data_IF_362959800301
#
_entry.id   IF_362959800301
#
_cell.length_a   1.000
_cell.length_b   1.000
_cell.length_c   1.000
_cell.angle_alpha   90.00
_cell.angle_beta   90.00
_cell.angle_gamma   90.00
#
_symmetry.space_group_name_H-M   'P 1'
#
loop_
_entity.id
_entity.type
_entity.pdbx_description
1 polymer ?
#
# COMPACT_ATOMS: atom_id res chain seq x y z
N UNK A 1 3.03 -16.06 -7.53
CA UNK A 1 3.00 -14.96 -6.38
C UNK A 1 3.57 -15.78 -5.45
N UNK A 2 4.39 -15.90 -4.35
CA UNK A 2 4.25 -17.05 -3.15
C UNK A 2 3.42 -15.71 -2.02
N UNK A 3 2.06 -16.43 -1.85
CA UNK A 3 1.43 -16.11 -0.77
C UNK A 3 2.05 -15.44 0.41
N UNK A 4 3.48 -15.99 0.69
CA UNK A 4 4.07 -15.56 2.01
C UNK A 4 4.48 -14.05 2.25
N UNK A 5 5.01 -13.42 0.99
CA UNK A 5 5.59 -11.98 0.62
C UNK A 5 3.99 -11.26 1.18
N UNK A 6 2.95 -11.71 0.46
CA UNK A 6 1.82 -10.51 0.40
C UNK A 6 1.64 -10.67 2.37
N UNK A 7 1.71 -11.59 2.83
CA UNK A 7 1.11 -11.60 4.31
C UNK A 7 2.36 -10.30 4.86
N UNK A 8 3.25 -10.55 4.96
CA UNK A 8 4.34 -9.46 5.14
C UNK A 8 4.13 -8.13 5.32
N UNK A 9 3.53 -7.80 4.10
CA UNK A 9 2.82 -6.49 3.86
C UNK A 9 1.96 -5.86 4.05
N UNK A 10 0.86 -6.48 5.04
CA UNK A 10 -0.70 -6.00 4.87
C UNK A 10 -0.10 -5.89 6.82
N UNK A 11 -1.19 -4.74 6.98
CA UNK A 11 -0.80 -4.02 8.55
C UNK A 11 -2.36 -3.42 9.15
N UNK A 12 -2.52 -3.54 10.14
CA UNK A 12 -4.29 -3.36 10.47
C UNK A 12 -3.87 -1.85 11.16
N UNK A 13 -4.62 -0.93 10.49
CA UNK A 13 -4.31 1.05 10.69
C UNK A 13 -5.91 1.12 10.71
N UNK A 14 -6.57 1.58 12.05
CA UNK A 14 -7.93 2.09 12.07
C UNK A 14 -9.10 0.84 11.84
N UNK A 15 -8.35 -0.38 12.66
CA UNK A 15 -9.06 -1.41 11.84
C UNK A 15 -9.39 -1.95 10.78
N UNK A 16 -8.95 -1.73 9.58
CA UNK A 16 -9.04 -2.09 8.37
C UNK A 16 -7.33 -2.54 7.78
N UNK A 17 -7.71 -4.18 7.42
CA UNK A 17 -6.15 -4.36 6.57
C UNK A 17 -5.82 -3.80 5.56
N UNK A 18 -4.51 -2.75 5.46
CA UNK A 18 -3.67 -2.39 4.86
C UNK A 18 -2.88 -2.17 4.39
N UNK A 19 -2.56 -2.09 2.82
CA UNK A 19 -1.48 -1.80 2.14
C UNK A 19 -0.50 -0.87 2.10
N UNK A 20 0.69 -0.54 2.51
CA UNK A 20 1.34 0.51 1.91
C UNK A 20 1.91 0.82 0.54
N UNK A 21 1.81 2.25 -0.10
CA UNK A 21 1.82 2.57 -1.37
C UNK A 21 3.30 2.36 -2.21
N UNK A 22 4.57 2.05 -0.82
CA UNK A 22 5.50 1.88 -1.42
C UNK A 22 5.55 0.22 -1.72
N UNK A 23 4.57 -0.56 -1.35
CA UNK A 23 5.03 -1.56 -1.21
C UNK A 23 3.89 -2.41 -2.24
N UNK A 24 2.60 -1.61 -2.41
CA UNK A 24 2.44 -1.79 -3.68
C UNK A 24 2.95 -1.48 -5.14
N UNK A 25 3.56 -0.44 -5.20
CA UNK A 25 4.89 -0.42 -5.79
C UNK A 25 5.46 -1.47 -6.57
N UNK A 26 5.96 -1.28 -5.17
CA UNK A 26 7.15 -2.75 -5.38
C UNK A 26 6.65 -4.20 -5.92
N UNK A 27 5.36 -4.34 -5.49
CA UNK A 27 4.16 -5.66 -5.95
C UNK A 27 3.78 -5.16 -7.43
N UNK A 28 3.58 -4.35 -7.94
CA UNK A 28 3.25 -3.65 -9.27
C UNK A 28 3.90 -3.38 -10.43
N UNK A 29 5.52 -3.52 -9.46
CA UNK A 29 6.98 -3.18 -9.98
C UNK A 29 6.52 -1.82 -10.87
N UNK A 30 6.21 -0.80 -9.89
CA UNK A 30 6.28 0.50 -10.48
C UNK A 30 6.34 1.34 -9.86
N UNK A 31 7.00 2.64 -10.43
CA UNK A 31 7.84 3.69 -9.12
C UNK A 31 5.89 4.05 -8.13
N UNK A 32 6.65 4.51 -7.02
CA UNK A 32 6.08 4.55 -5.98
C UNK A 32 5.02 6.15 -6.57
N UNK A 33 6.18 6.83 -7.66
CA UNK A 33 5.59 8.26 -7.59
C UNK A 33 4.63 7.97 -8.86
N UNK A 34 4.64 7.20 -9.91
CA UNK A 34 3.23 6.19 -10.72
C UNK A 34 2.25 6.16 -10.02
N UNK A 35 2.48 5.08 -8.90
CA UNK A 35 1.33 4.71 -8.51
C UNK A 35 0.55 5.95 -8.19
N UNK A 36 1.11 7.01 -7.29
CA UNK A 36 0.77 8.08 -6.69
C UNK A 36 -0.31 8.79 -7.75
N UNK A 37 0.27 9.33 -8.52
CA UNK A 37 0.09 9.95 -9.56
C UNK A 37 -1.22 9.37 -10.76
N UNK A 38 -1.40 7.86 -10.63
CA UNK A 38 -2.58 7.18 -10.89
C UNK A 38 -3.46 7.74 -10.23
N UNK A 39 -3.06 7.33 -8.84
CA UNK A 39 -4.46 7.23 -7.74
C UNK A 39 -5.31 8.80 -7.76
N UNK A 40 -4.00 9.85 -8.14
CA UNK A 40 -4.44 11.57 -7.92
C UNK A 40 -5.43 12.18 -9.04
N UNK A 41 -4.80 11.14 -10.08
CA UNK A 41 -5.80 11.12 -11.87
C UNK A 41 -6.97 10.57 -11.28
N UNK A 42 -6.82 9.62 -10.55
CA UNK A 42 -8.22 8.70 -10.84
C UNK A 42 -9.17 8.89 -9.10
N UNK A 43 -8.94 10.15 -8.14
CA UNK A 43 -9.47 10.08 -7.30
C UNK A 43 -10.76 10.27 -6.71
N UNK A 44 -11.75 10.46 -7.89
CA UNK A 44 -13.55 10.37 -7.74
C UNK A 44 -13.24 8.76 -7.61
N UNK A 45 -12.55 7.97 -7.61
CA UNK A 45 -12.35 6.39 -7.67
C UNK A 45 -12.22 6.01 -6.85
N UNK A 46 -11.50 6.45 -6.14
CA UNK A 46 -10.62 6.19 -4.52
C UNK A 46 -11.68 7.19 -3.18
N UNK A 47 -12.70 6.49 -2.89
CA UNK A 47 -13.25 6.33 -1.76
C UNK A 47 -12.12 6.88 -0.57
N UNK A 48 -12.38 7.73 1.09
CA UNK A 48 -11.59 7.50 1.71
C UNK A 48 -11.82 6.22 2.86
N UNK A 49 -13.16 5.18 2.42
CA UNK A 49 -12.79 4.28 2.80
C UNK A 49 -11.91 3.13 1.64
N UNK A 50 -11.50 3.64 0.47
CA UNK A 50 -10.60 2.46 -0.43
C UNK A 50 -8.84 2.79 -0.01
N UNK A 51 -8.84 4.31 0.33
CA UNK A 51 -7.09 4.55 1.05
C UNK A 51 -7.36 5.72 1.76
N UNK A 52 -6.61 5.90 2.32
CA UNK A 52 -6.34 7.10 3.48
C UNK A 52 -4.86 7.71 3.48
N UNK A 53 -4.12 9.17 3.87
CA UNK A 53 -2.74 8.68 4.15
C UNK A 53 -2.55 8.92 5.73
N UNK A 54 -1.60 7.99 6.06
CA UNK A 54 -0.98 7.80 7.61
C UNK A 54 -0.54 8.83 8.11
N UNK A 55 -1.03 9.14 9.32
CA UNK A 55 -0.82 10.34 10.19
C UNK A 55 0.92 9.85 10.40
N UNK A 56 1.44 10.69 10.91
CA UNK A 56 2.76 10.97 11.57
C UNK A 56 2.26 9.66 12.81
N UNK A 57 2.05 9.86 13.53
CA UNK A 57 1.49 8.85 14.81
C UNK A 57 0.97 7.79 14.61
N UNK A 58 0.58 7.35 13.55
CA UNK A 58 -0.07 5.97 12.74
C UNK A 58 1.50 5.66 11.76
N UNK A 59 2.05 6.02 11.45
CA UNK A 59 3.50 5.77 11.52
C UNK A 59 4.67 5.11 11.85
N UNK A 60 4.72 6.18 13.09
CA UNK A 60 5.37 5.65 14.41
C UNK A 60 5.18 4.04 15.13
N UNK A 61 3.73 4.13 15.29
CA UNK A 61 3.18 3.48 15.59
C UNK A 61 3.37 2.00 15.00
N UNK A 62 3.13 1.95 13.85
CA UNK A 62 3.34 0.72 12.67
C UNK A 62 4.85 0.63 12.08
N UNK A 63 6.01 1.37 12.34
CA UNK A 63 7.20 1.26 13.04
C UNK A 63 7.72 0.54 14.12
N UNK A 64 6.93 1.09 15.23
CA UNK A 64 7.05 0.68 16.69
C UNK A 64 6.66 -1.15 16.85
N UNK A 65 5.86 -1.45 16.05
CA UNK A 65 5.05 -2.44 15.78
C UNK A 65 5.75 -3.55 15.28
N UNK A 66 6.17 -3.49 13.77
CA UNK A 66 6.58 -3.74 13.14
C UNK A 66 8.48 -4.09 13.60
N UNK A 67 8.97 -3.14 14.17
CA UNK A 67 10.74 -3.46 14.83
C UNK A 67 10.27 -4.26 16.49
N UNK A 68 9.12 -4.48 16.84
CA UNK A 68 8.80 -5.43 18.00
C UNK A 68 8.35 -7.15 17.47
N UNK A 69 7.79 -7.19 16.40
CA UNK A 69 7.21 -8.00 15.64
C UNK A 69 7.77 -9.15 14.86
N UNK A 70 8.98 -7.94 13.62
CA UNK A 70 9.62 -8.51 12.79
C UNK A 70 11.19 -8.38 12.70
N UNK A 71 12.50 -8.86 13.01
CA UNK A 71 13.59 -8.27 12.57
C UNK A 71 14.39 -7.67 11.61
N UNK A 72 12.77 -8.19 10.03
CA UNK A 72 13.72 -8.43 9.01
C UNK A 72 13.22 -6.67 8.23
N UNK A 73 11.96 -6.82 8.55
CA UNK A 73 11.50 -5.19 7.87
C UNK A 73 12.08 -4.25 7.88
N UNK A 74 12.62 -3.32 7.10
CA UNK A 74 13.58 -2.10 7.10
C UNK A 74 12.63 -1.10 6.11
N UNK A 75 11.68 -0.39 7.23
CA UNK A 75 10.74 0.71 6.75
C UNK A 75 11.88 1.54 6.22
N UNK A 76 11.29 2.18 4.94
CA UNK A 76 11.98 3.06 3.67
C UNK A 76 12.01 4.16 4.53
N UNK A 77 12.76 4.94 4.41
CA UNK A 77 13.19 5.88 4.54
C UNK A 77 13.08 7.67 4.18
N UNK A 78 11.58 7.50 4.35
CA UNK A 78 10.78 8.32 3.11
C UNK A 78 10.60 9.79 4.21
N UNK A 79 10.55 10.57 3.34
CA UNK A 79 9.97 12.13 4.23
C UNK A 79 8.82 12.25 3.79
N UNK A 80 7.79 11.58 3.27
CA UNK A 80 6.35 11.70 3.03
C UNK A 80 5.81 10.58 3.72
N UNK A 81 4.37 11.11 4.15
CA UNK A 81 3.28 10.34 4.60
C UNK A 81 2.74 9.28 3.80
N UNK A 82 2.83 7.97 3.37
CA UNK A 82 2.66 6.85 2.40
C UNK A 82 1.16 6.74 2.69
N UNK A 83 0.19 6.42 1.63
CA UNK A 83 -0.95 6.35 1.02
C UNK A 83 -1.47 4.98 2.17
N UNK A 84 -2.10 4.49 2.89
CA UNK A 84 -3.21 3.12 3.11
C UNK A 84 -3.69 3.30 2.15
N UNK A 85 -3.98 1.31 1.62
CA UNK A 85 -4.45 1.54 0.45
C UNK A 85 -5.46 0.36 1.74
N UNK A 86 -6.42 -0.24 1.48
CA UNK A 86 -7.56 -1.42 1.90
C UNK A 86 -7.46 -2.51 0.43
N UNK A 87 -8.17 -3.44 1.07
CA UNK A 87 -7.85 -4.85 0.07
C UNK A 87 -8.95 -4.37 -1.21
N UNK A 88 -10.33 -2.95 -1.16
CA UNK A 88 -10.86 -2.57 -2.46
C UNK A 88 -10.27 -1.73 -2.70
N UNK A 89 -9.50 -1.17 -2.13
CA UNK A 89 -8.46 0.22 -2.75
C UNK A 89 -7.57 -0.54 -3.87
N UNK A 90 -6.54 -1.83 -2.93
CA UNK A 90 -5.74 -2.67 -4.07
C UNK A 90 -6.29 -2.93 -5.27
N UNK A 91 -7.91 -3.66 -5.26
CA UNK A 91 -8.19 -4.26 -6.49
C UNK A 91 -8.96 -2.86 -7.17
N UNK A 92 -8.82 -1.97 -6.76
CA UNK A 92 -9.40 -0.72 -7.82
C UNK A 92 -7.69 -0.21 -8.35
N UNK A 93 -6.99 -0.32 -7.32
CA UNK A 93 -5.17 0.41 -8.23
C UNK A 93 -4.90 -0.84 -9.41
N UNK A 94 -5.65 -2.11 -9.42
CA UNK A 94 -5.68 -3.12 -10.36
C UNK A 94 -6.14 -2.95 -11.72
N UNK A 95 -7.03 -1.83 -11.34
CA UNK A 95 -8.19 -1.34 -12.85
C UNK A 95 -7.56 -0.41 -13.51
N UNK A 96 -6.79 0.80 -12.50
CA UNK A 96 -6.47 1.90 -12.79
C UNK A 96 -5.03 1.96 -13.50
N UNK A 97 -3.96 1.20 -12.49
CA UNK A 97 -2.85 0.76 -13.32
C UNK A 97 -3.01 -0.15 -14.58
N UNK A 98 -2.43 0.04 -15.70
CA UNK A 98 -2.46 -0.37 -17.16
C UNK A 98 -0.93 -1.33 -17.21
N UNK A 99 -0.73 -1.55 -15.91
CA UNK A 99 0.43 -2.79 -15.93
C UNK A 99 -0.01 -4.10 -16.04
N UNK A 100 1.01 -4.77 -17.62
CA UNK A 100 0.66 -6.26 -17.31
C UNK A 100 0.65 -6.99 -16.08
N UNK A 101 1.51 -7.04 -15.34
CA UNK A 101 1.44 -7.68 -13.60
C UNK A 101 -0.01 -6.77 -12.65
N UNK A 102 -0.59 -5.75 -12.87
CA UNK A 102 -1.65 -5.47 -12.05
C UNK A 102 -2.77 -6.63 -12.90
N UNK A 103 -2.78 -6.55 -14.28
CA UNK A 103 -3.84 -7.31 -14.43
C UNK A 103 -3.37 -8.73 -14.37
N UNK A 104 -2.40 -9.25 -13.79
CA UNK A 104 -2.47 -10.55 -13.46
C UNK A 104 -2.58 -10.79 -11.97
N UNK A 105 -2.30 -10.30 -11.69
CA UNK A 105 -3.19 -10.09 -10.00
C UNK A 105 -4.45 -9.92 -9.43
N UNK A 106 -5.06 -9.63 -10.84
CA UNK A 106 -6.40 -9.93 -10.59
C UNK A 106 -7.38 -10.90 -11.18
N UNK A 107 -7.08 -11.90 -10.20
CA UNK A 107 -7.65 -13.61 -10.55
C UNK A 107 -8.32 -13.79 -9.25
#
# INVERSE_FOLDING_TARGET
MDIQAIQQIIFYVRGQRVILDFHLAELYEVETKILKQAVRRNIERFPDDFMFELTKDEINSLIHNIRSQSVIFNWPSITYTPFAFTEQGVAMLSSVLRSERAIKVNI
#
